data_IF_349971111195
#
_entry.id   IF_349971111195
#
_cell.length_a   1.000
_cell.length_b   1.000
_cell.length_c   1.000
_cell.angle_alpha   90.00
_cell.angle_beta   90.00
_cell.angle_gamma   90.00
#
_symmetry.space_group_name_H-M   'P 1'
#
loop_
_entity.id
_entity.type
_entity.pdbx_description
1 polymer ?
#
# COMPACT_ATOMS: atom_id res chain seq x y z
N UNK A 1 -8.87 -14.86 14.12
CA UNK A 1 -7.14 -14.34 13.34
C UNK A 1 -6.27 -15.23 13.78
N UNK A 2 -5.53 -15.42 14.79
CA UNK A 2 -4.39 -16.58 14.80
C UNK A 2 -4.36 -17.92 13.68
N UNK A 3 -5.56 -18.31 13.70
CA UNK A 3 -5.82 -19.59 13.24
C UNK A 3 -5.91 -19.38 11.32
N UNK A 4 -6.08 -18.32 11.17
CA UNK A 4 -6.61 -18.25 9.60
C UNK A 4 -5.08 -17.89 9.04
N UNK A 5 -4.28 -17.27 9.99
CA UNK A 5 -2.79 -17.21 9.10
C UNK A 5 -1.66 -18.35 9.24
N UNK A 6 -2.29 -18.99 10.03
CA UNK A 6 -1.77 -20.41 10.26
C UNK A 6 -2.18 -21.29 9.02
N UNK A 7 -2.72 -21.85 8.72
CA UNK A 7 -3.97 -22.39 7.23
C UNK A 7 -3.14 -21.54 6.09
N UNK A 8 -2.93 -20.12 6.29
CA UNK A 8 -2.19 -19.58 4.80
C UNK A 8 -0.83 -20.00 4.98
N UNK A 9 -0.16 -19.78 5.82
CA UNK A 9 1.18 -20.30 5.67
C UNK A 9 1.57 -22.12 5.25
N UNK A 10 0.63 -22.59 5.46
CA UNK A 10 0.86 -24.46 4.81
C UNK A 10 0.48 -24.61 3.47
N UNK A 11 0.15 -23.67 2.56
CA UNK A 11 -0.22 -23.58 1.16
C UNK A 11 0.23 -23.13 0.33
N UNK A 12 1.82 -22.24 1.01
CA UNK A 12 2.87 -21.26 0.41
C UNK A 12 3.26 -22.55 -0.62
N UNK A 13 3.43 -22.44 -1.74
CA UNK A 13 3.69 -23.11 -2.69
C UNK A 13 5.37 -22.29 -3.18
N UNK A 14 6.44 -23.23 -3.21
CA UNK A 14 7.83 -22.25 -3.66
C UNK A 14 7.62 -21.37 -4.39
N UNK A 15 6.72 -21.02 -5.15
CA UNK A 15 6.61 -19.82 -6.00
C UNK A 15 5.99 -18.74 -5.26
N UNK A 16 5.44 -19.09 -4.48
CA UNK A 16 5.07 -17.85 -3.12
C UNK A 16 6.18 -17.13 -2.68
N UNK A 17 7.43 -18.05 -1.99
CA UNK A 17 8.61 -17.49 -1.13
C UNK A 17 9.46 -16.90 -2.74
N UNK A 18 9.58 -17.61 -3.27
CA UNK A 18 10.64 -17.22 -4.56
C UNK A 18 9.63 -15.59 -5.11
N UNK A 19 8.52 -15.55 -5.24
CA UNK A 19 7.58 -14.01 -5.49
C UNK A 19 8.17 -13.28 -4.65
N UNK A 20 7.80 -13.34 -3.28
CA UNK A 20 8.14 -12.64 -2.00
C UNK A 20 9.62 -12.41 -1.89
N UNK A 21 10.62 -12.95 -2.68
CA UNK A 21 12.18 -12.69 -2.20
C UNK A 21 12.58 -11.84 -3.40
N UNK A 22 11.47 -12.03 -4.76
CA UNK A 22 12.24 -11.30 -5.47
C UNK A 22 11.12 -10.10 -6.23
N UNK A 23 9.80 -10.14 -5.29
CA UNK A 23 9.93 -8.33 -5.11
C UNK A 23 10.10 -7.90 -4.09
N UNK A 24 10.47 -8.13 -2.98
CA UNK A 24 11.71 -7.27 -2.05
C UNK A 24 13.18 -7.34 -2.81
N UNK A 25 13.52 -8.09 -3.62
CA UNK A 25 14.58 -7.41 -4.02
C UNK A 25 14.51 -6.83 -5.48
N UNK A 26 13.69 -6.41 -5.88
CA UNK A 26 13.34 -5.68 -7.04
C UNK A 26 13.04 -4.30 -6.68
N UNK A 27 12.44 -4.23 -5.14
CA UNK A 27 12.28 -2.79 -5.07
C UNK A 27 13.15 -2.83 -4.43
N UNK A 28 14.64 -2.71 -4.02
CA UNK A 28 15.38 -2.92 -3.22
C UNK A 28 16.48 -2.09 -3.68
N UNK A 29 17.40 -0.93 -3.51
CA UNK A 29 18.40 -0.04 -3.55
C UNK A 29 19.67 -0.81 -3.59
N UNK A 30 19.70 -2.29 -3.40
CA UNK A 30 20.87 -2.70 -3.32
C UNK A 30 21.15 -3.43 -4.53
N UNK A 31 19.68 -3.82 -5.39
CA UNK A 31 19.37 -4.15 -6.80
C UNK A 31 19.79 -3.06 -7.43
N UNK A 32 19.19 -1.97 -7.44
CA UNK A 32 19.80 -0.47 -8.26
C UNK A 32 21.54 -0.55 -7.83
N UNK A 33 22.27 -0.58 -6.99
CA UNK A 33 23.70 -0.57 -7.07
C UNK A 33 24.38 -1.48 -7.86
N UNK A 34 24.02 -2.82 -7.87
CA UNK A 34 24.25 -4.11 -8.37
C UNK A 34 24.02 -3.76 -10.10
N UNK A 35 22.95 -2.79 -9.83
CA UNK A 35 22.98 -2.64 -12.04
C UNK A 35 23.52 -1.54 -12.43
N UNK A 36 24.12 -1.07 -11.41
CA UNK A 36 25.20 0.67 -11.87
C UNK A 36 26.48 -0.02 -12.07
N UNK A 37 26.65 -0.73 -10.79
CA UNK A 37 28.15 -1.43 -11.03
C UNK A 37 28.30 -2.24 -11.95
N UNK A 38 27.43 -3.50 -12.60
CA UNK A 38 27.32 -4.16 -13.54
C UNK A 38 27.82 -3.67 -14.86
N UNK A 39 26.76 -2.39 -15.00
CA UNK A 39 26.81 -1.90 -16.59
C UNK A 39 27.76 -0.68 -16.29
N UNK A 40 28.13 -0.15 -14.99
CA UNK A 40 29.44 0.52 -15.36
C UNK A 40 30.64 -0.02 -15.63
N UNK A 41 30.84 -1.95 -14.66
CA UNK A 41 31.95 -2.17 -15.24
C UNK A 41 31.84 -2.65 -16.77
N UNK A 42 30.77 -3.11 -17.48
CA UNK A 42 30.94 -3.33 -18.86
C UNK A 42 31.21 -1.83 -19.50
N UNK A 43 30.65 -1.16 -19.25
CA UNK A 43 31.09 0.67 -20.24
C UNK A 43 32.42 0.68 -19.95
N UNK A 44 33.45 0.65 -18.55
CA UNK A 44 34.27 0.67 -18.50
C UNK A 44 35.55 -0.06 -19.24
N UNK A 45 35.43 -1.39 -19.45
CA UNK A 45 35.94 -2.77 -19.79
C UNK A 45 35.74 -1.68 -21.88
N UNK A 46 34.58 -1.58 -21.58
CA UNK A 46 34.01 -1.55 -23.54
C UNK A 46 34.70 -0.63 -23.61
N UNK A 47 35.45 0.76 -23.10
CA UNK A 47 35.73 2.09 -23.23
C UNK A 47 37.40 1.68 -23.67
N UNK A 48 38.10 0.48 -23.15
CA UNK A 48 39.34 0.35 -23.29
C UNK A 48 39.98 0.57 -22.49
N UNK A 49 39.84 1.35 -20.89
CA UNK A 49 40.16 2.31 -19.89
C UNK A 49 41.20 1.12 -19.20
N UNK A 50 40.59 -0.41 -19.76
CA UNK A 50 41.46 -1.53 -19.07
C UNK A 50 42.79 -2.00 -19.85
N UNK A 51 44.28 -2.06 -19.23
CA UNK A 51 45.08 -2.41 -20.14
C UNK A 51 44.63 -3.85 -19.94
N UNK A 52 44.73 -4.88 -21.26
CA UNK A 52 44.83 -6.34 -21.52
C UNK A 52 43.05 -6.95 -22.31
N UNK A 53 42.16 -5.74 -21.98
CA UNK A 53 41.33 -6.18 -22.22
C UNK A 53 40.41 -5.74 -23.60
N UNK A 54 40.45 -7.08 -24.72
CA UNK A 54 39.80 -6.64 -25.62
C UNK A 54 38.31 -5.39 -25.47
N UNK A 55 38.11 -5.26 -26.54
CA UNK A 55 36.74 -4.25 -26.69
C UNK A 55 35.84 -5.22 -27.25
N UNK A 56 34.82 -5.96 -26.94
CA UNK A 56 33.90 -6.66 -26.68
C UNK A 56 32.79 -6.41 -27.86
N UNK A 57 32.04 -4.87 -26.87
CA UNK A 57 30.80 -4.78 -27.45
C UNK A 57 31.34 -2.85 -28.05
N UNK A 58 31.64 -2.87 -29.04
CA UNK A 58 31.90 -1.47 -29.17
C UNK A 58 30.78 -0.58 -29.49
N UNK A 59 29.24 -1.58 -29.71
CA UNK A 59 28.44 -0.36 -30.61
C UNK A 59 27.26 -0.24 -28.63
N UNK A 60 27.67 -1.29 -27.82
CA UNK A 60 26.85 -1.45 -26.69
C UNK A 60 25.75 -2.22 -26.91
N UNK A 61 25.75 -2.62 -28.13
CA UNK A 61 24.31 -3.18 -28.87
C UNK A 61 24.36 -4.52 -27.79
N UNK A 62 24.97 -5.40 -27.60
CA UNK A 62 24.77 -6.59 -26.84
C UNK A 62 24.05 -5.87 -25.18
N UNK A 63 24.60 -4.65 -24.88
CA UNK A 63 24.44 -4.63 -23.84
C UNK A 63 22.81 -3.81 -23.33
N UNK A 64 22.63 -3.25 -24.26
CA UNK A 64 21.19 -3.03 -24.74
C UNK A 64 19.88 -3.52 -25.22
N UNK A 65 20.44 -5.10 -25.71
CA UNK A 65 20.05 -5.70 -26.33
C UNK A 65 19.23 -6.67 -25.02
N UNK A 66 20.57 -6.98 -23.86
CA UNK A 66 19.93 -7.70 -22.16
C UNK A 66 19.77 -6.80 -21.37
N UNK A 67 19.59 -5.73 -21.42
CA UNK A 67 19.24 -4.70 -20.77
C UNK A 67 17.54 -4.36 -20.89
N UNK A 68 17.94 -4.40 -22.27
CA UNK A 68 15.95 -4.45 -22.61
C UNK A 68 14.86 -5.64 -22.29
N UNK A 69 15.66 -7.08 -22.77
CA UNK A 69 15.10 -8.27 -22.50
C UNK A 69 14.77 -7.79 -20.40
N UNK A 70 15.69 -7.70 -19.66
CA UNK A 70 15.48 -7.88 -18.31
C UNK A 70 14.94 -6.75 -17.78
N UNK A 71 14.84 -5.51 -18.80
CA UNK A 71 13.59 -4.85 -18.16
C UNK A 71 12.42 -5.10 -18.45
N UNK A 72 11.87 -6.01 -19.40
CA UNK A 72 10.91 -6.21 -19.36
C UNK A 72 10.13 -7.43 -18.28
N UNK A 73 10.99 -8.14 -17.92
CA UNK A 73 11.18 -9.23 -16.48
C UNK A 73 11.04 -8.74 -15.57
N UNK A 74 11.69 -7.01 -15.50
CA UNK A 74 11.63 -6.56 -13.92
C UNK A 74 10.21 -6.12 -13.88
N UNK A 75 10.04 -5.43 -14.86
CA UNK A 75 8.57 -4.42 -14.80
C UNK A 75 7.51 -5.41 -14.75
N UNK A 76 7.04 -6.74 -15.16
CA UNK A 76 6.51 -7.42 -14.80
C UNK A 76 6.35 -8.41 -13.42
N UNK A 77 7.78 -8.38 -12.64
CA UNK A 77 7.90 -8.52 -11.30
C UNK A 77 7.08 -7.33 -10.43
N UNK A 78 7.58 -6.59 -10.95
CA UNK A 78 7.24 -4.64 -10.59
C UNK A 78 5.33 -4.81 -10.49
N UNK A 79 4.55 -4.93 -11.65
CA UNK A 79 3.55 -4.77 -11.57
C UNK A 79 2.84 -5.82 -10.59
N UNK A 80 3.30 -7.06 -10.55
CA UNK A 80 3.05 -8.39 -9.82
C UNK A 80 2.63 -8.02 -8.41
N UNK A 81 4.18 -7.71 -8.11
CA UNK A 81 4.43 -7.02 -6.89
C UNK A 81 3.31 -6.16 -6.04
N UNK A 82 2.76 -4.85 -7.42
CA UNK A 82 2.00 -3.96 -6.98
C UNK A 82 0.72 -3.98 -7.32
N UNK A 83 0.03 -5.15 -8.18
CA UNK A 83 -0.82 -5.66 -8.03
C UNK A 83 -1.47 -6.51 -6.65
N UNK A 84 -0.55 -7.24 -6.07
CA UNK A 84 -0.62 -7.93 -4.72
C UNK A 84 -0.34 -6.96 -3.76
N UNK A 85 0.33 -5.77 -3.84
CA UNK A 85 0.44 -4.91 -2.55
C UNK A 85 -0.98 -4.43 -2.26
N UNK A 86 -1.85 -3.72 -3.79
CA UNK A 86 -3.00 -2.86 -3.99
C UNK A 86 -4.40 -4.08 -3.34
N UNK A 87 -3.92 -5.02 -3.30
CA UNK A 87 -4.98 -6.18 -3.27
C UNK A 87 -5.17 -6.30 -1.38
N UNK A 88 -3.57 -6.37 -0.88
CA UNK A 88 -4.18 -6.38 0.69
C UNK A 88 -4.03 -5.15 0.80
N UNK A 89 -3.86 -3.73 0.62
CA UNK A 89 -4.13 -2.50 0.91
C UNK A 89 -5.73 -2.29 1.18
N UNK A 90 -6.30 -2.58 -0.59
CA UNK A 90 -7.95 -2.45 -0.25
C UNK A 90 -8.29 -3.40 0.57
N UNK A 91 -8.19 -4.82 1.25
CA UNK A 91 -8.65 -5.17 2.11
C UNK A 91 -8.50 -4.94 3.32
N UNK A 92 -6.82 -4.04 3.69
CA UNK A 92 -7.32 -3.35 5.20
C UNK A 92 -7.96 -1.73 5.31
N UNK A 93 -7.87 -1.45 4.09
CA UNK A 93 -9.04 -0.52 4.19
C UNK A 93 -10.77 -0.77 4.10
N UNK A 94 -10.79 -1.69 3.65
CA UNK A 94 -12.39 -2.64 3.61
C UNK A 94 -12.30 -2.70 5.64
N UNK A 95 -11.60 -3.50 5.92
CA UNK A 95 -11.47 -3.57 7.67
C UNK A 95 -11.39 -1.98 8.64
N UNK A 96 -10.60 -1.36 8.07
CA UNK A 96 -10.53 -0.19 8.48
C UNK A 96 -12.08 0.92 8.89
N UNK A 97 -12.58 0.51 7.69
CA UNK A 97 -13.74 0.95 7.66
C UNK A 97 -14.87 0.34 8.35
N UNK A 98 -14.63 -0.82 8.22
CA UNK A 98 -15.90 -1.58 9.44
C UNK A 98 -15.46 -1.36 10.73
N UNK A 99 -14.11 -0.93 11.35
CA UNK A 99 -13.88 -0.52 12.86
C UNK A 99 -14.46 0.74 12.98
N UNK A 100 -14.26 1.45 11.96
CA UNK A 100 -15.04 3.16 12.33
C UNK A 100 -16.41 2.88 11.99
N UNK A 101 -17.04 2.78 11.75
CA UNK A 101 -18.17 2.47 11.45
C UNK A 101 -18.36 1.49 12.91
N UNK A 102 -18.12 0.63 13.37
CA UNK A 102 -18.40 0.20 14.46
C UNK A 102 -17.91 0.90 15.95
N UNK A 103 -16.93 1.26 15.89
CA UNK A 103 -16.56 2.82 16.83
C UNK A 103 -17.37 3.55 16.79
N UNK A 104 -18.01 4.29 15.72
CA UNK A 104 -18.80 5.12 15.56
C UNK A 104 -20.65 4.50 16.71
N UNK A 105 -20.48 3.66 15.98
CA UNK A 105 -21.80 3.20 16.71
C UNK A 105 -21.85 3.02 18.46
N UNK A 106 -20.64 2.55 18.76
CA UNK A 106 -20.44 2.21 19.92
C UNK A 106 -20.18 3.68 21.08
N UNK A 107 -19.52 4.82 20.39
CA UNK A 107 -19.41 6.02 20.78
C UNK A 107 -20.96 6.67 21.10
N UNK A 108 -22.20 6.25 19.87
CA UNK A 108 -22.86 7.11 19.95
C UNK A 108 -23.84 6.06 21.46
N UNK A 109 -23.70 4.74 21.31
CA UNK A 109 -24.23 4.38 22.31
C UNK A 109 -23.36 4.83 23.65
N UNK A 110 -22.53 4.84 23.95
CA UNK A 110 -21.82 5.30 25.13
C UNK A 110 -22.51 6.66 25.29
N UNK A 111 -22.53 7.82 24.56
CA UNK A 111 -23.12 8.77 24.74
C UNK A 111 -24.76 8.44 24.96
N UNK A 112 -25.38 8.02 24.32
CA UNK A 112 -26.80 7.90 25.08
C UNK A 112 -26.81 7.42 26.60
N UNK A 113 -25.92 6.05 27.06
CA UNK A 113 -25.71 5.77 28.17
C UNK A 113 -25.43 6.74 29.17
N UNK A 114 -24.48 7.55 28.73
CA UNK A 114 -24.14 8.68 29.46
C UNK A 114 -24.76 9.79 29.99
N UNK A 115 -25.87 10.14 29.11
CA UNK A 115 -26.68 11.17 28.84
C UNK A 115 -28.08 10.91 30.05
N UNK A 116 -28.07 9.45 29.49
CA UNK A 116 -29.33 8.63 30.87
C UNK A 116 -28.79 8.84 32.03
N UNK A 117 -27.70 8.85 32.51
CA UNK A 117 -27.06 9.09 33.83
C UNK A 117 -27.45 10.36 33.84
N UNK A 118 -26.63 11.14 33.43
CA UNK A 118 -26.72 12.56 33.76
C UNK A 118 -28.59 13.23 33.72
N UNK A 119 -28.85 13.04 33.34
CA UNK A 119 -30.51 13.14 33.40
C UNK A 119 -30.74 12.60 35.00
N UNK A 120 -30.25 11.43 35.15
CA UNK A 120 -31.21 10.26 36.18
C UNK A 120 -30.03 11.10 37.48
N UNK A 121 -28.95 11.42 37.12
CA UNK A 121 -28.17 12.02 38.68
C UNK A 121 -28.62 14.00 38.74
N UNK A 122 -29.45 14.56 37.88
CA UNK A 122 -29.55 15.69 37.91
C UNK A 122 -28.73 16.85 37.67
N UNK A 123 -27.62 16.30 37.09
CA UNK A 123 -26.56 17.07 36.98
C UNK A 123 -26.58 18.08 35.57
N UNK A 124 -26.37 19.53 35.83
CA UNK A 124 -26.47 20.21 34.64
C UNK A 124 -25.06 19.64 34.02
N UNK A 125 -24.94 19.29 32.88
CA UNK A 125 -24.22 19.15 31.64
C UNK A 125 -24.15 20.50 30.92
N UNK A 126 -23.09 21.05 30.68
CA UNK A 126 -23.28 22.31 29.54
C UNK A 126 -23.26 21.82 28.35
N UNK A 127 -23.74 20.61 28.00
CA UNK A 127 -23.89 19.88 26.63
C UNK A 127 -25.22 19.58 26.68
N UNK A 128 -26.13 20.14 27.35
CA UNK A 128 -27.64 19.93 26.94
C UNK A 128 -28.53 20.58 25.91
N UNK A 129 -27.65 21.72 26.02
CA UNK A 129 -27.64 22.40 24.17
C UNK A 129 -27.05 21.71 23.22
N UNK A 130 -26.41 21.23 23.51
CA UNK A 130 -25.27 20.44 21.96
C UNK A 130 -25.54 19.21 21.71
N UNK A 131 -26.33 18.42 22.49
CA UNK A 131 -26.53 16.89 22.42
C UNK A 131 -27.61 16.73 21.25
N UNK A 132 -28.54 17.73 21.11
CA UNK A 132 -29.78 17.71 20.40
C UNK A 132 -28.87 17.70 19.01
N UNK A 133 -28.11 18.62 18.41
CA UNK A 133 -27.67 19.06 17.36
C UNK A 133 -26.22 17.46 16.99
N UNK A 134 -25.42 17.43 18.05
CA UNK A 134 -24.63 15.95 17.70
C UNK A 134 -25.36 14.75 17.21
N UNK A 135 -26.75 14.42 17.69
CA UNK A 135 -27.90 13.16 17.56
C UNK A 135 -28.35 13.50 16.05
N UNK A 136 -28.19 14.40 15.28
CA UNK A 136 -29.14 14.42 14.57
C UNK A 136 -28.21 14.37 13.00
N UNK A 137 -27.05 14.46 12.89
CA UNK A 137 -26.53 14.36 11.30
C UNK A 137 -24.92 14.37 11.96
N UNK A 138 -24.29 13.04 11.54
CA UNK A 138 -23.56 12.47 10.84
C UNK A 138 -23.90 10.74 10.74
N UNK A 139 -24.60 10.80 9.47
CA UNK A 139 -24.64 8.72 9.37
C UNK A 139 -23.57 8.46 8.40
N UNK A 140 -22.83 7.55 8.60
CA UNK A 140 -21.92 7.13 7.65
C UNK A 140 -21.97 7.01 6.34
N UNK A 141 -23.68 7.32 5.64
CA UNK A 141 -24.05 7.35 4.62
C UNK A 141 -23.86 8.99 3.54
N UNK A 142 -24.05 9.39 4.50
CA UNK A 142 -24.26 10.93 4.41
C UNK A 142 -22.36 11.29 4.09
N UNK A 143 -21.29 10.94 4.93
CA UNK A 143 -19.80 11.38 4.26
C UNK A 143 -19.30 10.49 3.07
N UNK A 144 -19.95 9.38 2.95
CA UNK A 144 -19.50 8.70 1.51
C UNK A 144 -20.02 9.49 0.75
N UNK A 145 -21.13 10.17 0.41
CA UNK A 145 -22.18 10.78 -0.60
C UNK A 145 -21.46 11.98 -1.01
N UNK A 146 -20.72 12.93 0.32
CA UNK A 146 -20.17 13.72 -0.33
C UNK A 146 -18.33 13.72 -0.66
N UNK A 147 -17.92 12.25 -0.41
CA UNK A 147 -16.44 12.42 -1.34
C UNK A 147 -16.75 11.61 -2.77
N UNK A 148 -18.00 11.10 -3.36
CA UNK A 148 -18.18 11.56 -4.32
C UNK A 148 -18.41 12.71 -5.05
N UNK A 149 -19.24 13.47 -4.68
CA UNK A 149 -19.24 14.85 -5.56
C UNK A 149 -18.25 15.47 -5.29
N UNK A 150 -16.89 15.76 -4.60
CA UNK A 150 -15.86 16.55 -4.63
C UNK A 150 -14.81 15.77 -5.43
N UNK A 151 -14.62 14.66 -5.87
CA UNK A 151 -14.37 13.72 -6.86
C UNK A 151 -14.86 14.14 -8.52
N UNK A 152 -15.59 14.39 -8.39
CA UNK A 152 -16.90 14.91 -9.76
C UNK A 152 -16.86 16.21 -10.19
N UNK A 153 -16.16 17.44 -9.28
CA UNK A 153 -15.96 18.56 -9.47
C UNK A 153 -14.71 18.35 -10.35
N UNK A 154 -14.11 18.98 -11.47
CA UNK A 154 -13.29 19.40 -12.31
C UNK A 154 -12.32 20.61 -11.49
N UNK A 155 -11.29 20.01 -11.13
CA UNK A 155 -10.04 21.33 -10.44
C UNK A 155 -10.07 22.03 -12.07
N UNK A 156 -10.63 23.27 -11.54
CA UNK A 156 -10.00 24.53 -12.46
C UNK A 156 -9.02 24.97 -11.73
#
# INVERSE_FOLDING_TARGET
>A
MLKQRADDERNRTAQDRISQHITNFAGSLKFLYLHILAFGSWIVVNLGLLPGVPIFDPSFAMLAMIASVEAIFITTFVLISQNRMAREDAKRADLNLQISLLGEQEATRLLALVSAIAKRLDVKTDVDDTIDELATEITPEQVLHRLDEREAEPRE
#
